data_IF_996778567614
#
_entry.id   IF_996778567614
#
_cell.length_a   1.000
_cell.length_b   1.000
_cell.length_c   1.000
_cell.angle_alpha   90.00
_cell.angle_beta   90.00
_cell.angle_gamma   90.00
#
_symmetry.space_group_name_H-M   'P 1'
#
loop_
_entity.id
_entity.type
_entity.pdbx_description
1 polymer ?
#
# COMPACT_ATOMS: atom_id res chain seq x y z
N UNK A 1 -14.40 11.16 21.60
CA UNK A 1 -13.77 10.31 20.28
C UNK A 1 -12.79 9.34 21.30
N UNK A 2 -13.38 7.40 20.53
CA UNK A 2 -12.74 6.65 21.35
C UNK A 2 -11.56 6.44 20.86
N UNK A 3 -10.61 5.85 21.99
CA UNK A 3 -9.16 5.60 21.98
C UNK A 3 -8.84 4.50 20.61
N UNK A 4 -9.62 3.86 20.30
CA UNK A 4 -9.76 2.92 19.58
C UNK A 4 -9.62 3.93 18.15
N UNK A 5 -10.43 4.96 17.89
CA UNK A 5 -10.45 5.54 17.06
C UNK A 5 -9.00 6.00 16.30
N UNK A 6 -8.48 6.66 17.62
CA UNK A 6 -7.28 7.27 17.44
C UNK A 6 -6.26 6.42 17.31
N UNK A 7 -5.96 5.01 17.84
CA UNK A 7 -5.23 3.93 17.57
C UNK A 7 -5.25 4.17 15.93
N UNK A 8 -6.94 3.25 15.62
CA UNK A 8 -6.42 3.12 14.07
C UNK A 8 -5.85 4.24 13.01
N UNK A 9 -6.05 5.56 13.43
CA UNK A 9 -5.59 6.60 13.01
C UNK A 9 -3.80 6.70 13.14
N UNK A 10 -3.28 6.66 14.13
CA UNK A 10 -1.99 6.72 14.41
C UNK A 10 -1.62 5.39 13.64
N UNK A 11 -2.02 4.06 13.60
CA UNK A 11 -1.66 3.27 13.00
C UNK A 11 -1.83 3.36 11.48
N UNK A 12 -2.94 3.85 10.90
CA UNK A 12 -2.81 4.34 9.54
C UNK A 12 -1.62 5.47 9.10
N UNK A 13 -1.65 6.38 9.50
CA UNK A 13 -0.84 7.84 9.49
C UNK A 13 0.77 7.38 9.49
N UNK A 14 1.03 6.39 10.56
CA UNK A 14 2.47 5.66 10.29
C UNK A 14 2.96 4.99 9.57
N UNK A 15 2.33 3.96 9.28
CA UNK A 15 2.39 2.99 8.39
C UNK A 15 2.22 3.70 6.65
N UNK A 16 1.59 4.81 6.50
CA UNK A 16 1.57 5.49 5.54
C UNK A 16 2.60 6.18 4.95
N UNK A 17 3.25 6.87 6.27
CA UNK A 17 4.73 7.53 6.58
C UNK A 17 5.56 6.48 5.95
N UNK A 18 5.67 5.62 6.83
CA UNK A 18 6.52 4.28 6.32
C UNK A 18 6.75 3.91 4.92
N UNK A 19 5.43 3.54 4.50
CA UNK A 19 5.46 3.20 3.06
C UNK A 19 6.01 4.34 2.07
N UNK A 20 6.10 5.91 2.07
CA UNK A 20 6.12 6.57 1.40
C UNK A 20 7.55 6.52 1.90
N UNK A 21 8.52 6.64 2.79
CA UNK A 21 9.87 6.52 3.20
C UNK A 21 10.63 5.29 2.68
N UNK A 22 10.13 3.71 2.99
CA UNK A 22 10.69 2.88 2.01
C UNK A 22 10.39 2.87 0.49
N UNK A 23 9.95 3.46 -0.07
CA UNK A 23 9.40 3.38 -1.47
C UNK A 23 10.55 4.53 -2.17
N UNK A 24 10.81 5.62 -1.14
CA UNK A 24 11.84 6.19 -1.21
C UNK A 24 13.50 5.93 -1.57
N UNK A 25 13.72 5.07 -0.60
CA UNK A 25 14.95 4.71 -0.92
C UNK A 25 15.77 3.69 -1.82
N UNK A 26 16.88 3.09 -2.21
CA UNK A 26 17.34 2.20 -2.71
C UNK A 26 17.03 0.89 -2.23
N UNK A 27 16.92 0.35 -3.37
CA UNK A 27 15.97 -1.32 -2.67
C UNK A 27 17.87 -2.41 -2.53
N UNK A 28 18.21 -2.14 -2.55
CA UNK A 28 19.78 -3.24 -2.66
C UNK A 28 19.64 -4.29 -2.52
N UNK A 29 19.03 -4.83 -1.21
CA UNK A 29 18.54 -6.33 -0.19
C UNK A 29 17.70 -6.66 -1.33
N UNK A 30 16.31 -6.10 -1.48
CA UNK A 30 15.29 -7.02 -2.24
C UNK A 30 16.22 -7.51 -3.98
N UNK A 31 17.16 -6.23 -4.90
CA UNK A 31 17.73 -6.87 -5.59
C UNK A 31 18.44 -8.14 -6.15
N UNK A 32 19.28 -7.60 -4.68
CA UNK A 32 20.55 -9.12 -4.04
C UNK A 32 19.44 -10.19 -4.07
N UNK A 33 17.87 -10.80 -2.93
CA UNK A 33 17.17 -11.54 -3.35
C UNK A 33 16.50 -12.14 -4.54
N UNK A 34 16.48 -11.09 -5.14
CA UNK A 34 15.98 -11.44 -6.82
C UNK A 34 16.76 -12.28 -7.81
N UNK A 35 17.75 -11.21 -7.52
CA UNK A 35 19.14 -12.12 -8.69
C UNK A 35 19.35 -13.20 -7.94
N UNK A 36 19.22 -13.86 -6.90
CA UNK A 36 19.53 -14.97 -5.92
C UNK A 36 18.12 -15.73 -6.64
N UNK A 37 17.22 -15.72 -6.49
CA UNK A 37 15.92 -16.43 -6.74
C UNK A 37 14.83 -16.55 -7.56
N UNK A 38 15.20 -15.60 -8.48
CA UNK A 38 14.74 -15.23 -9.42
C UNK A 38 13.47 -15.05 -9.33
N UNK A 39 12.92 -15.01 -8.33
CA UNK A 39 10.95 -14.26 -8.14
C UNK A 39 10.96 -12.92 -8.18
N UNK A 40 10.16 -12.17 -8.74
CA UNK A 40 9.83 -10.83 -8.24
C UNK A 40 9.35 -10.48 -7.32
N UNK A 41 10.35 -10.18 -6.36
CA UNK A 41 10.08 -9.90 -4.74
C UNK A 41 9.72 -8.39 -5.14
N UNK A 42 10.30 -7.65 -5.87
CA UNK A 42 9.83 -6.10 -6.07
C UNK A 42 7.94 -5.85 -6.24
N UNK A 43 7.51 -6.68 -6.89
CA UNK A 43 6.38 -6.74 -7.49
C UNK A 43 5.04 -7.34 -6.20
N UNK A 44 5.90 -8.08 -5.26
CA UNK A 44 5.26 -8.85 -4.51
C UNK A 44 5.02 -8.18 -3.40
N UNK A 45 6.09 -6.97 -2.68
CA UNK A 45 6.18 -5.70 -2.12
C UNK A 45 5.23 -5.28 -1.90
N UNK A 46 5.06 -4.46 -3.46
CA UNK A 46 4.26 -3.80 -4.51
C UNK A 46 2.78 -3.98 -3.47
N UNK A 47 2.49 -5.36 -3.82
CA UNK A 47 1.20 -5.69 -3.65
C UNK A 47 1.02 -6.17 -1.94
N UNK A 48 2.03 -6.53 -1.37
CA UNK A 48 1.61 -6.81 0.53
C UNK A 48 1.62 -5.33 0.63
N UNK A 49 2.24 -4.67 0.53
CA UNK A 49 2.58 -3.33 1.14
C UNK A 49 0.99 -2.39 0.89
N UNK A 50 0.27 -2.25 -0.37
CA UNK A 50 -0.73 -1.66 -0.28
C UNK A 50 -1.94 -2.46 -0.07
N UNK A 51 -1.66 -3.60 -0.14
CA UNK A 51 -2.94 -4.62 1.16
C UNK A 51 -2.71 -4.20 2.17
N UNK A 52 -1.75 -4.01 3.03
CA UNK A 52 -1.95 -3.51 4.36
C UNK A 52 -2.18 -2.05 4.67
N UNK A 53 -2.09 -1.26 3.30
CA UNK A 53 -2.77 -0.06 3.29
C UNK A 53 -4.17 0.15 2.97
N UNK A 54 -4.72 -0.56 2.35
CA UNK A 54 -6.19 -0.99 1.99
C UNK A 54 -6.91 -1.85 3.02
N UNK A 55 -6.10 -2.60 3.75
CA UNK A 55 -7.06 -2.92 5.64
C UNK A 55 -6.77 -1.61 6.26
N UNK A 56 -5.89 -0.90 6.73
CA UNK A 56 -5.87 0.17 7.61
C UNK A 56 -6.64 0.96 6.90
N UNK A 57 -6.60 1.52 5.90
CA UNK A 57 -7.53 3.05 5.30
C UNK A 57 -8.82 2.14 5.16
N UNK A 58 -9.56 1.02 4.95
CA UNK A 58 -10.93 0.87 4.98
C UNK A 58 -11.32 0.68 6.61
N UNK A 59 -10.57 0.08 7.52
CA UNK A 59 -10.25 0.01 8.86
C UNK A 59 -11.20 1.31 9.97
N UNK A 60 -10.15 2.54 8.64
CA UNK A 60 -10.79 3.77 9.12
C UNK A 60 -11.61 4.55 8.90
N UNK A 61 -12.00 3.93 7.49
CA UNK A 61 -13.45 4.56 7.18
C UNK A 61 -14.98 4.08 7.94
N UNK A 62 -15.27 5.50 8.37
CA UNK A 62 -16.46 4.92 9.04
C UNK A 62 -18.18 4.50 7.64
N UNK A 63 -18.08 5.04 6.57
CA UNK A 63 -18.94 4.67 5.62
C UNK A 63 -18.66 3.02 5.21
N UNK A 64 -19.79 2.54 5.39
CA UNK A 64 -19.35 0.72 5.46
C UNK A 64 -19.00 0.05 4.22
N UNK A 65 -19.70 0.59 2.94
CA UNK A 65 -19.91 0.63 1.66
C UNK A 65 -19.48 1.43 0.58
N UNK A 66 -18.24 2.55 1.36
CA UNK A 66 -17.98 3.44 0.55
C UNK A 66 -16.29 2.84 0.22
N UNK A 67 -16.23 2.86 -1.01
CA UNK A 67 -14.80 1.95 -1.38
C UNK A 67 -13.84 3.24 -1.75
N UNK A 68 -14.43 4.40 -2.41
CA UNK A 68 -14.41 5.02 -3.80
C UNK A 68 -13.15 5.88 -3.36
N UNK A 69 -13.39 6.53 -1.58
CA UNK A 69 -12.38 7.70 -0.99
C UNK A 69 -11.02 6.27 -0.82
N UNK A 70 -11.19 4.95 -0.61
CA UNK A 70 -9.79 4.29 -0.11
C UNK A 70 -9.52 4.12 -1.33
N UNK A 71 -10.09 3.81 -2.28
CA UNK A 71 -9.16 3.44 -3.83
C UNK A 71 -8.42 4.96 -4.52
N UNK A 72 -9.09 5.64 -4.08
CA UNK A 72 -8.94 6.96 -4.81
C UNK A 72 -7.54 7.46 -3.82
N UNK A 73 -7.30 7.07 -2.67
CA UNK A 73 -6.36 7.18 -1.53
C UNK A 73 -5.12 6.51 -1.82
N UNK A 74 -5.53 5.15 -2.69
CA UNK A 74 -4.52 4.55 -2.60
C UNK A 74 -4.06 4.93 -4.04
N UNK A 75 -4.23 5.32 -4.83
CA UNK A 75 -4.06 6.01 -6.69
C UNK A 75 -3.96 6.92 -6.62
N UNK A 76 -3.63 7.90 -5.15
CA UNK A 76 -3.04 9.22 -5.13
C UNK A 76 -1.70 8.69 -4.91
N UNK A 77 -1.21 8.43 -3.83
CA UNK A 77 -0.37 7.41 -3.19
C UNK A 77 0.98 6.46 -4.07
N UNK A 78 -0.15 5.52 -4.97
CA UNK A 78 0.62 4.91 -5.63
C UNK A 78 1.01 5.98 -6.99
N UNK A 79 0.42 6.74 -7.40
CA UNK A 79 0.51 7.99 -8.11
C UNK A 79 2.07 8.71 -8.06
N UNK A 80 2.00 8.92 -6.95
CA UNK A 80 3.21 10.06 -5.95
C UNK A 80 4.64 8.81 -6.03
N UNK A 81 4.28 7.94 -5.53
CA UNK A 81 5.14 7.37 -5.23
C UNK A 81 6.27 6.68 -7.09
N UNK A 82 5.56 6.12 -7.51
CA UNK A 82 5.71 5.90 -9.41
C UNK A 82 6.40 7.25 -9.71
N UNK A 83 5.76 8.48 -9.33
CA UNK A 83 6.59 9.74 -9.98
C UNK A 83 7.84 9.71 -9.26
N UNK A 84 8.26 9.78 -7.56
CA UNK A 84 9.06 9.47 -7.23
C UNK A 84 9.99 8.44 -7.77
N UNK A 85 9.89 7.60 -8.38
CA UNK A 85 10.95 6.24 -9.17
C UNK A 85 10.88 6.82 -10.47
N UNK A 86 9.93 7.79 -10.78
CA UNK A 86 10.77 8.28 -12.43
C UNK A 86 11.77 9.46 -12.31
N UNK A 87 12.03 10.22 -11.30
CA UNK A 87 12.98 11.32 -10.62
C UNK A 87 14.33 10.92 -9.87
N UNK A 88 13.95 10.19 -8.85
CA UNK A 88 15.23 9.29 -8.21
C UNK A 88 16.01 8.31 -9.86
N UNK A 89 17.55 8.70 -9.36
CA UNK A 89 18.20 8.42 -10.40
C UNK A 89 18.61 6.17 -10.11
N UNK A 90 18.28 6.28 -8.69
CA UNK A 90 18.37 4.78 -9.05
C UNK A 90 17.18 3.99 -9.01
N UNK A 91 15.97 4.10 -9.13
CA UNK A 91 14.40 3.50 -9.19
C UNK A 91 14.30 3.53 -10.18
N UNK A 92 13.59 2.87 -10.76
CA UNK A 92 12.31 2.34 -11.92
C UNK A 92 11.40 2.46 -11.85
N UNK A 93 11.12 3.55 -13.06
CA UNK A 93 9.58 3.76 -12.85
C UNK A 93 8.84 2.35 -13.74
N UNK A 94 8.13 2.14 -13.31
CA UNK A 94 7.53 0.54 -13.74
C UNK A 94 5.42 0.83 -13.60
N UNK A 95 5.21 1.07 -14.49
CA UNK A 95 3.43 0.79 -14.99
C UNK A 95 2.67 -0.48 -13.58
N UNK A 96 3.84 -1.58 -14.08
CA UNK A 96 3.33 -2.71 -12.93
C UNK A 96 3.34 -2.73 -11.96
N UNK A 97 4.07 -1.47 -11.15
CA UNK A 97 4.04 -1.79 -9.84
C UNK A 97 3.00 -0.98 -9.27
N UNK A 98 2.43 0.11 -9.84
CA UNK A 98 1.34 0.99 -10.10
C UNK A 98 -0.24 -0.69 -10.23
N UNK A 99 -0.27 -0.94 -11.30
CA UNK A 99 -1.14 -1.85 -10.98
C UNK A 99 -1.33 -3.21 -9.79
N UNK A 100 -0.12 -3.55 -9.54
CA UNK A 100 0.12 -4.23 -8.14
C UNK A 100 -0.22 -3.58 -6.51
N UNK A 101 0.00 -2.28 -6.88
CA UNK A 101 -0.02 -1.22 -5.93
C UNK A 101 -2.00 -1.30 -5.45
N UNK A 102 -2.88 -1.47 -6.97
CA UNK A 102 -3.88 -1.15 -6.87
C UNK A 102 -4.78 -2.34 -6.46
N UNK A 103 -4.25 -3.86 -7.14
CA UNK A 103 -4.70 -4.89 -6.59
C UNK A 103 -4.45 -5.32 -5.28
N UNK A 104 -3.32 -4.97 -4.89
CA UNK A 104 -3.48 -5.34 -3.25
C UNK A 104 -4.39 -4.49 -2.13
N UNK A 105 -4.42 -2.86 -3.09
CA UNK A 105 -5.34 -2.29 -2.05
C UNK A 105 -6.96 -2.97 -2.30
N UNK A 106 -7.18 -3.24 -3.27
CA UNK A 106 -8.56 -3.91 -3.38
C UNK A 106 -8.48 -5.18 -2.73
N UNK A 107 -7.51 -5.86 -3.03
CA UNK A 107 -7.57 -7.20 -1.93
C UNK A 107 -7.87 -6.93 0.15
N UNK A 108 -7.13 -5.93 -0.13
CA UNK A 108 -7.40 -5.81 1.42
C UNK A 108 -8.59 -4.88 1.93
N UNK A 109 -9.55 -4.54 0.71
CA UNK A 109 -10.57 -3.72 1.06
C UNK A 109 -11.28 -4.71 1.25
N UNK A 110 -11.46 -5.84 0.37
CA UNK A 110 -12.23 -7.30 0.30
C UNK A 110 -12.19 -7.90 1.42
N UNK A 111 -11.17 -8.05 2.22
CA UNK A 111 -10.45 -8.28 3.73
C UNK A 111 -11.35 -7.65 4.49
N UNK A 112 -11.38 -6.34 4.78
CA UNK A 112 -12.05 -5.65 5.79
C UNK A 112 -13.77 -5.99 5.57
N UNK A 113 -14.00 -6.15 4.29
CA UNK A 113 -15.56 -6.05 4.01
C UNK A 113 -16.06 -7.43 4.28
N UNK A 114 -15.11 -8.52 4.34
CA UNK A 114 -15.29 -9.58 5.05
C UNK A 114 -15.38 -10.29 6.33
N UNK A 115 -14.46 -9.41 6.87
CA UNK A 115 -14.21 -9.65 8.92
C UNK A 115 -15.52 -8.68 8.97
N UNK A 116 -15.69 -7.52 8.81
CA UNK A 116 -17.33 -6.61 9.03
C UNK A 116 -17.88 -7.85 8.87
N UNK A 117 -18.15 -8.32 8.08
CA UNK A 117 -19.80 -9.62 7.28
C UNK A 117 -19.99 -10.34 8.56
N UNK A 118 -18.30 -10.82 9.28
CA UNK A 118 -19.06 -11.91 10.27
C UNK A 118 -19.58 -11.12 11.60
N UNK A 119 -18.77 -10.18 12.02
CA UNK A 119 -19.09 -9.05 13.02
C UNK A 119 -20.81 -8.68 13.00
#
# INVERSE_FOLDING_TARGET
MNIHSYLKKIIFYTYTAFVIFMYTRPVTIVRQLELASGLDLDKMFHFLTFLLLGVFAQLNNNIKNEYTYVISLALIISCLIEFTHFVIPYRNFEILDGVFNIIGCITGIIIVYYYRKKI
#
